data_IF_892373083336
#
_entry.id   IF_892373083336
#
_cell.length_a   1.000
_cell.length_b   1.000
_cell.length_c   1.000
_cell.angle_alpha   90.00
_cell.angle_beta   90.00
_cell.angle_gamma   90.00
#
_symmetry.space_group_name_H-M   'P 1'
#
loop_
_entity.id
_entity.type
_entity.pdbx_description
1 polymer ?
#
# COMPACT_ATOMS: atom_id res chain seq x y z
N UNK A 1 -48.76 13.71 -41.76
CA UNK A 1 -47.53 13.45 -42.82
C UNK A 1 -46.99 13.53 -41.92
N UNK A 2 -45.51 13.25 -42.05
CA UNK A 2 -44.46 12.99 -42.42
C UNK A 2 -43.33 14.30 -42.15
N UNK A 3 -42.20 14.48 -41.67
CA UNK A 3 -41.51 13.35 -41.33
C UNK A 3 -40.06 14.40 -40.54
N UNK A 4 -39.18 14.17 -39.83
CA UNK A 4 -38.06 13.70 -39.14
C UNK A 4 -37.41 13.99 -38.29
N UNK A 5 -37.38 12.37 -37.60
CA UNK A 5 -35.99 11.73 -36.94
C UNK A 5 -34.33 12.29 -37.24
N UNK A 6 -33.95 13.38 -36.96
CA UNK A 6 -32.60 13.81 -37.15
C UNK A 6 -31.79 13.17 -35.98
N UNK A 7 -31.55 11.98 -35.64
CA UNK A 7 -30.94 11.30 -34.33
C UNK A 7 -29.45 11.83 -35.04
N UNK A 8 -28.60 12.44 -33.82
CA UNK A 8 -27.72 13.07 -33.36
C UNK A 8 -27.33 12.37 -31.96
N UNK A 9 -26.51 11.34 -32.26
CA UNK A 9 -25.91 10.71 -31.08
C UNK A 9 -25.00 11.46 -31.10
N UNK A 10 -24.53 11.82 -29.82
CA UNK A 10 -22.93 12.40 -29.32
C UNK A 10 -22.41 11.77 -28.68
N UNK A 11 -21.35 10.58 -28.38
CA UNK A 11 -20.79 9.63 -28.05
C UNK A 11 -19.57 10.83 -26.78
N UNK A 12 -20.03 10.31 -25.61
CA UNK A 12 -18.73 10.96 -24.62
C UNK A 12 -18.99 11.40 -23.50
N UNK A 13 -20.27 11.53 -22.54
CA UNK A 13 -19.93 12.06 -21.46
C UNK A 13 -19.55 11.46 -20.15
N UNK A 14 -19.29 10.20 -20.37
CA UNK A 14 -19.03 9.17 -19.21
C UNK A 14 -17.36 9.50 -18.45
N UNK A 15 -16.66 9.95 -19.55
CA UNK A 15 -15.24 9.75 -18.94
C UNK A 15 -14.84 11.11 -18.22
N UNK A 16 -14.96 11.99 -18.46
CA UNK A 16 -14.64 13.26 -17.61
C UNK A 16 -15.01 13.53 -16.20
N UNK A 17 -16.27 12.47 -15.82
CA UNK A 17 -17.38 12.53 -14.51
C UNK A 17 -16.28 11.41 -13.62
N UNK A 18 -15.92 10.48 -13.96
CA UNK A 18 -15.29 9.43 -13.51
C UNK A 18 -13.84 10.09 -12.88
N UNK A 19 -13.42 10.75 -13.56
CA UNK A 19 -11.70 11.36 -13.44
C UNK A 19 -12.10 12.17 -12.37
N UNK A 20 -12.88 13.07 -12.13
CA UNK A 20 -13.11 13.93 -11.47
C UNK A 20 -13.66 13.43 -10.16
N UNK A 21 -14.20 12.40 -10.15
CA UNK A 21 -14.09 11.24 -8.70
C UNK A 21 -13.35 11.10 -8.20
N UNK A 22 -12.16 10.37 -8.79
CA UNK A 22 -10.91 9.79 -8.41
C UNK A 22 -9.55 10.73 -7.90
N UNK A 23 -9.80 11.92 -8.52
CA UNK A 23 -9.04 13.24 -8.48
C UNK A 23 -9.41 13.70 -7.10
N UNK A 24 -11.06 14.18 -6.75
CA UNK A 24 -11.24 14.52 -5.23
C UNK A 24 -10.83 13.75 -3.97
N UNK A 25 -11.36 12.25 -4.26
CA UNK A 25 -11.29 11.01 -3.25
C UNK A 25 -9.50 10.99 -3.03
N UNK A 26 -8.61 11.09 -4.15
CA UNK A 26 -7.44 11.38 -3.55
C UNK A 26 -6.45 12.47 -2.92
N UNK A 27 -7.09 13.66 -3.68
CA UNK A 27 -7.08 15.03 -2.71
C UNK A 27 -7.41 14.62 -0.83
N UNK A 28 -8.60 14.34 -0.80
CA UNK A 28 -9.46 13.75 0.25
C UNK A 28 -7.97 12.89 1.05
N UNK A 29 -7.75 11.91 0.61
CA UNK A 29 -6.54 11.03 1.25
C UNK A 29 -5.18 12.01 1.83
N UNK A 30 -4.84 12.29 0.66
CA UNK A 30 -3.51 13.63 1.21
C UNK A 30 -4.22 14.41 2.40
N UNK A 31 -4.86 15.05 2.03
CA UNK A 31 -4.96 15.59 3.64
C UNK A 31 -5.62 15.16 4.92
N UNK A 32 -6.04 14.10 5.05
CA UNK A 32 -5.87 12.99 6.03
C UNK A 32 -4.74 13.01 6.83
N UNK A 33 -4.06 12.40 5.76
CA UNK A 33 -2.39 12.24 5.92
C UNK A 33 -2.09 13.34 6.65
N UNK A 34 -2.25 14.43 6.16
CA UNK A 34 -1.70 15.65 6.60
C UNK A 34 -2.11 16.03 8.22
N UNK A 35 -3.10 15.35 8.41
CA UNK A 35 -4.07 16.07 9.50
C UNK A 35 -3.30 14.90 10.51
N UNK A 36 -3.42 13.64 10.13
CA UNK A 36 -2.85 12.47 10.79
C UNK A 36 -1.85 12.87 11.72
N UNK A 37 -0.38 13.21 10.24
CA UNK A 37 0.93 13.74 10.79
C UNK A 37 0.92 14.68 11.80
N UNK A 38 0.10 15.95 11.56
CA UNK A 38 -0.23 16.71 12.59
C UNK A 38 -0.19 16.39 13.95
N UNK A 39 -1.59 15.53 14.01
CA UNK A 39 -2.60 14.91 15.32
C UNK A 39 -1.03 14.04 15.68
N UNK A 40 -0.23 13.32 15.47
CA UNK A 40 1.12 12.55 15.80
C UNK A 40 1.83 13.59 16.02
N UNK A 41 2.31 15.02 15.63
CA UNK A 41 3.27 15.75 16.30
C UNK A 41 2.55 16.52 17.61
N UNK A 42 1.15 16.33 17.55
CA UNK A 42 0.51 17.03 18.86
C UNK A 42 0.90 16.37 20.30
N UNK A 43 0.16 14.70 19.66
CA UNK A 43 0.61 14.08 20.85
C UNK A 43 1.93 13.62 21.57
N UNK A 44 2.70 13.91 20.60
CA UNK A 44 4.18 13.66 20.89
C UNK A 44 4.60 15.01 21.75
N UNK A 45 3.82 16.71 21.39
CA UNK A 45 4.17 17.34 22.15
C UNK A 45 3.17 17.54 23.77
N UNK A 46 2.41 17.14 23.44
CA UNK A 46 1.16 16.84 24.77
C UNK A 46 2.03 15.94 25.77
N UNK A 47 2.52 15.06 25.17
CA UNK A 47 2.95 13.78 26.45
C UNK A 47 4.28 14.66 26.82
N UNK A 48 4.80 15.54 26.04
CA UNK A 48 6.54 15.70 26.32
C UNK A 48 5.86 16.73 27.78
N UNK A 49 4.63 17.79 27.79
CA UNK A 49 4.16 18.39 28.51
C UNK A 49 3.87 18.15 30.15
N UNK A 50 3.08 17.10 29.76
CA UNK A 50 2.07 15.88 30.44
C UNK A 50 4.03 15.63 31.83
N UNK A 51 5.08 14.96 30.81
CA UNK A 51 6.13 14.63 31.66
C UNK A 51 6.55 15.88 32.74
N UNK A 52 7.03 16.93 32.01
CA UNK A 52 7.11 18.10 32.63
C UNK A 52 6.10 18.91 33.78
N UNK A 53 4.61 18.02 33.55
CA UNK A 53 3.78 18.17 34.48
C UNK A 53 4.30 17.56 35.95
N UNK A 54 3.95 16.16 35.57
CA UNK A 54 4.57 15.51 35.89
C UNK A 54 5.71 15.50 37.63
N UNK A 55 6.73 15.70 36.74
CA UNK A 55 8.23 16.20 37.77
C UNK A 55 7.73 17.36 38.46
N UNK A 56 6.94 18.42 37.98
CA UNK A 56 6.30 19.21 38.74
C UNK A 56 5.67 19.53 40.08
N UNK A 57 4.73 18.16 39.49
CA UNK A 57 3.88 17.80 40.83
C UNK A 57 4.62 16.65 42.07
N UNK A 58 5.47 16.34 41.39
CA UNK A 58 6.43 15.38 41.96
C UNK A 58 7.33 16.35 43.31
N UNK A 59 7.97 17.33 42.88
CA UNK A 59 8.29 18.23 43.79
C UNK A 59 7.54 19.09 44.69
N UNK A 60 6.48 19.64 43.99
CA UNK A 60 5.38 19.79 44.72
C UNK A 60 4.79 19.16 45.97
N UNK A 61 4.66 18.23 45.48
CA UNK A 61 4.69 17.09 46.49
C UNK A 61 5.27 16.90 47.93
N UNK A 62 6.75 16.75 47.50
CA UNK A 62 8.08 17.29 48.27
C UNK A 62 8.21 18.60 48.70
N UNK A 63 7.60 18.98 48.78
CA UNK A 63 7.77 20.47 49.07
C UNK A 63 6.63 20.65 50.65
N UNK A 64 5.68 20.39 49.81
CA UNK A 64 4.13 19.95 50.78
C UNK A 64 4.27 19.34 52.11
N UNK A 65 5.16 17.99 51.56
CA UNK A 65 5.37 16.77 52.48
C UNK A 65 6.12 17.38 53.72
N UNK A 66 7.71 18.04 53.35
CA UNK A 66 8.39 18.93 54.48
C UNK A 66 7.61 19.82 55.17
N UNK A 67 6.82 20.53 54.40
CA UNK A 67 6.13 21.58 55.50
C UNK A 67 4.80 21.06 56.08
N UNK A 68 4.90 20.14 56.32
CA UNK A 68 3.86 18.66 57.09
C UNK A 68 2.34 18.79 56.61
N UNK A 69 1.76 19.48 55.39
CA UNK A 69 0.94 19.63 54.60
C UNK A 69 0.08 18.54 54.72
N UNK A 70 -0.46 17.94 55.18
CA UNK A 70 -1.06 16.46 54.66
C UNK A 70 -2.36 16.50 53.96
N UNK A 71 -3.18 17.61 53.67
CA UNK A 71 -4.58 17.64 52.74
C UNK A 71 -3.87 18.07 51.65
N UNK A 72 -2.87 19.05 51.37
CA UNK A 72 -2.51 19.64 50.08
C UNK A 72 -1.29 18.27 49.37
N UNK A 73 -0.70 17.62 49.84
CA UNK A 73 0.14 15.96 49.54
C UNK A 73 -0.60 15.02 49.20
N UNK A 74 -2.25 15.32 49.90
CA UNK A 74 -3.36 14.35 49.46
C UNK A 74 -4.12 14.69 47.89
N UNK A 75 -3.95 15.77 48.25
CA UNK A 75 -4.78 16.52 46.67
C UNK A 75 -4.31 16.26 45.45
N UNK A 76 -2.66 16.64 45.63
CA UNK A 76 -1.45 16.45 44.56
C UNK A 76 -1.07 15.31 44.34
N UNK A 77 -1.23 13.97 45.20
CA UNK A 77 -0.62 12.57 45.12
C UNK A 77 -2.32 12.46 43.90
N UNK A 78 -3.56 12.95 44.60
CA UNK A 78 -4.75 12.49 43.27
C UNK A 78 -4.07 13.05 41.77
N UNK A 79 -3.94 14.11 41.72
CA UNK A 79 -3.38 14.84 40.54
C UNK A 79 -2.76 14.30 40.02
N UNK A 80 -1.33 13.71 40.64
CA UNK A 80 -0.41 12.72 39.81
C UNK A 80 -0.62 11.66 39.06
N UNK A 81 -1.35 10.81 39.91
CA UNK A 81 -2.38 9.30 39.43
C UNK A 81 -3.21 9.87 38.23
N UNK A 82 -3.86 11.05 38.21
CA UNK A 82 -4.46 11.46 37.32
C UNK A 82 -3.48 11.82 35.61
N UNK A 83 -2.51 12.41 35.88
CA UNK A 83 -1.75 12.89 35.03
C UNK A 83 -1.36 11.83 34.48
N UNK A 84 -0.95 10.96 35.41
CA UNK A 84 0.08 9.35 35.31
C UNK A 84 -1.18 8.51 34.19
N UNK A 85 -1.92 8.51 34.63
CA UNK A 85 -3.27 7.57 33.84
C UNK A 85 -3.44 8.53 32.47
N UNK A 86 -3.40 9.82 32.61
CA UNK A 86 -3.79 10.72 31.02
C UNK A 86 -2.85 10.42 30.47
N UNK A 87 -1.45 10.74 30.53
CA UNK A 87 -0.17 9.74 30.08
C UNK A 87 0.22 8.81 29.40
N UNK A 88 -0.40 7.92 30.05
CA UNK A 88 -0.33 6.25 30.07
C UNK A 88 -1.70 5.76 28.36
N UNK A 89 -2.72 7.02 28.52
CA UNK A 89 -3.61 6.81 27.96
C UNK A 89 -2.62 7.84 26.26
N UNK A 90 -2.18 8.26 26.57
CA UNK A 90 -1.39 9.15 25.01
C UNK A 90 -1.14 7.97 24.05
N UNK A 91 -0.87 6.78 24.79
CA UNK A 91 0.33 5.65 24.17
C UNK A 91 -1.07 4.83 23.33
N UNK A 92 -2.04 4.58 23.71
CA UNK A 92 -3.22 4.18 22.95
C UNK A 92 -3.50 5.32 22.00
N UNK A 93 -3.95 6.41 21.99
CA UNK A 93 -4.14 7.33 21.18
C UNK A 93 -3.28 7.02 20.23
N UNK A 94 -1.92 7.41 20.67
CA UNK A 94 -0.99 7.39 19.32
C UNK A 94 -0.92 5.79 18.60
N UNK A 95 -0.76 4.88 18.72
CA UNK A 95 -1.14 3.64 18.35
C UNK A 95 -2.86 3.84 17.61
N UNK A 96 -3.49 4.12 17.94
CA UNK A 96 -5.25 4.86 17.23
C UNK A 96 -4.58 5.70 16.26
N UNK A 97 -4.05 6.68 15.77
CA UNK A 97 -3.35 7.48 15.19
C UNK A 97 -2.69 6.54 13.98
N UNK A 98 -1.78 5.91 14.33
CA UNK A 98 -0.50 4.98 13.80
C UNK A 98 -1.58 4.15 12.85
N UNK A 99 -2.32 3.37 13.44
CA UNK A 99 -3.16 2.66 12.47
C UNK A 99 -4.03 3.05 11.84
N UNK A 100 -4.85 4.71 12.31
CA UNK A 100 -5.24 4.90 10.89
C UNK A 100 -4.61 5.68 9.74
N UNK A 101 -3.13 6.27 10.45
CA UNK A 101 -2.24 6.16 9.10
C UNK A 101 -2.41 4.82 8.14
N UNK A 102 -1.97 3.77 9.05
CA UNK A 102 -1.83 2.99 7.75
C UNK A 102 -2.83 1.99 7.21
N UNK A 103 -4.28 2.20 7.50
CA UNK A 103 -5.72 2.30 6.82
C UNK A 103 -5.13 3.04 5.58
N UNK A 104 -5.14 4.26 5.69
CA UNK A 104 -5.13 5.62 4.95
C UNK A 104 -4.38 4.92 3.77
N UNK A 105 -3.27 4.46 4.11
CA UNK A 105 -1.99 4.00 3.18
C UNK A 105 -2.53 2.99 2.49
N UNK A 106 -3.29 1.97 3.19
CA UNK A 106 -4.06 1.02 2.34
C UNK A 106 -5.01 1.31 1.17
N UNK A 107 -5.76 2.22 1.74
CA UNK A 107 -6.77 2.69 1.09
C UNK A 107 -6.41 3.82 -0.54
N UNK A 108 -5.10 4.40 -0.14
CA UNK A 108 -4.47 4.90 -0.81
C UNK A 108 -3.89 4.51 -2.32
N UNK A 109 -3.41 3.01 -1.93
CA UNK A 109 -2.86 1.35 -2.81
C UNK A 109 -4.51 1.13 -3.61
N UNK A 110 -5.49 0.76 -2.96
CA UNK A 110 -6.07 0.55 -3.26
C UNK A 110 -7.06 1.57 -4.72
N UNK A 111 -6.86 2.38 -3.83
CA UNK A 111 -7.44 3.46 -5.20
C UNK A 111 -6.92 3.71 -6.27
N UNK A 112 -5.52 3.76 -6.23
CA UNK A 112 -4.24 3.45 -7.59
C UNK A 112 -4.62 2.18 -8.41
N UNK A 113 -5.16 1.45 -7.41
CA UNK A 113 -5.12 0.29 -8.09
C UNK A 113 -6.73 0.16 -8.45
N UNK A 114 -7.54 0.34 -8.12
CA UNK A 114 -9.09 0.88 -8.75
C UNK A 114 -8.58 1.58 -10.57
N UNK A 115 -7.94 2.54 -9.92
CA UNK A 115 -7.40 3.44 -11.50
C UNK A 115 -6.88 2.86 -12.33
N UNK A 116 -5.98 2.02 -12.09
CA UNK A 116 -4.87 1.18 -12.98
C UNK A 116 -6.53 -0.06 -13.78
N UNK A 117 -7.07 -0.66 -12.84
CA UNK A 117 -7.79 -1.67 -12.86
C UNK A 117 -8.96 -0.98 -14.02
N UNK A 118 -9.39 0.17 -13.74
CA UNK A 118 -10.40 1.00 -15.03
C UNK A 118 -9.44 1.22 -15.66
N UNK A 119 -8.65 1.39 -16.27
CA UNK A 119 -7.51 1.64 -17.15
C UNK A 119 -7.15 0.22 -18.26
N UNK A 120 -6.89 -0.65 -17.13
CA UNK A 120 -6.60 -1.82 -17.66
C UNK A 120 -7.93 -2.30 -18.87
N UNK A 121 -9.35 -2.41 -17.70
CA UNK A 121 -10.75 -2.49 -18.77
C UNK A 121 -11.25 -1.57 -19.73
N UNK A 122 -10.85 -0.29 -19.60
CA UNK A 122 -10.77 0.59 -20.86
C UNK A 122 -10.01 -0.23 -21.98
N UNK A 123 -8.74 -0.39 -21.98
CA UNK A 123 -8.18 -0.85 -22.56
C UNK A 123 -8.59 -2.86 -23.11
N UNK A 124 -8.93 -3.11 -22.43
CA UNK A 124 -9.33 -5.00 -22.92
C UNK A 124 -10.64 -4.68 -23.41
N UNK A 125 -11.49 -3.52 -23.44
CA UNK A 125 -12.61 -3.22 -24.19
C UNK A 125 -12.55 -2.72 -25.50
N UNK A 126 -11.72 -1.82 -25.60
CA UNK A 126 -10.85 -1.40 -27.01
C UNK A 126 -10.34 -2.66 -27.99
N UNK A 127 -10.15 -3.43 -26.95
CA UNK A 127 -8.70 -4.42 -27.94
C UNK A 127 -10.20 -5.38 -28.23
N UNK A 128 -11.00 -6.00 -27.72
CA UNK A 128 -12.07 -6.70 -27.69
C UNK A 128 -13.19 -5.95 -29.05
N UNK A 129 -13.30 -4.84 -28.82
CA UNK A 129 -13.87 -3.58 -30.24
C UNK A 129 -12.98 -3.89 -31.65
N UNK A 130 -11.54 -4.31 -31.38
CA UNK A 130 -10.70 -4.23 -32.58
C UNK A 130 -10.23 -5.38 -32.99
N UNK A 131 -10.15 -6.58 -32.08
CA UNK A 131 -9.70 -7.76 -32.35
C UNK A 131 -10.88 -8.50 -33.12
N UNK A 132 -10.51 -8.72 -34.07
CA UNK A 132 -11.14 -9.86 -35.20
C UNK A 132 -10.79 -11.44 -34.73
N UNK A 133 -12.35 -11.79 -33.93
CA UNK A 133 -11.95 -13.14 -32.96
C UNK A 133 -11.61 -14.50 -34.32
N UNK A 134 -11.31 -13.87 -35.41
CA UNK A 134 -10.93 -15.64 -36.49
C UNK A 134 -9.47 -15.10 -36.49
N UNK A 135 -9.00 -13.73 -36.63
CA UNK A 135 -7.72 -13.55 -36.33
C UNK A 135 -6.83 -13.59 -34.63
N UNK A 136 -7.85 -13.46 -34.06
CA UNK A 136 -6.89 -13.78 -32.71
C UNK A 136 -7.19 -15.47 -31.83
N UNK A 137 -7.87 -16.14 -32.70
CA UNK A 137 -8.20 -17.62 -32.24
C UNK A 137 -7.11 -18.14 -33.40
N UNK A 138 -6.53 -17.52 -34.68
CA UNK A 138 -5.33 -17.84 -35.29
C UNK A 138 -3.72 -17.73 -34.78
N UNK A 139 -3.90 -16.46 -33.86
CA UNK A 139 -2.64 -16.00 -33.42
C UNK A 139 -2.58 -17.07 -32.31
N UNK A 140 -3.50 -17.08 -31.40
CA UNK A 140 -3.04 -18.12 -30.43
C UNK A 140 -3.03 -19.48 -30.87
N UNK A 141 -3.35 -20.27 -31.68
CA UNK A 141 -3.02 -21.61 -32.22
C UNK A 141 -1.75 -21.36 -33.08
N UNK A 142 -1.19 -20.18 -33.65
CA UNK A 142 0.13 -19.95 -33.89
C UNK A 142 1.46 -19.92 -32.37
N UNK A 143 0.81 -19.43 -31.82
CA UNK A 143 1.26 -19.08 -30.84
C UNK A 143 1.78 -20.53 -29.98
N UNK A 144 0.59 -20.92 -29.66
CA UNK A 144 0.45 -22.68 -28.84
C UNK A 144 1.19 -23.59 -29.65
N UNK A 145 1.22 -23.60 -31.21
CA UNK A 145 2.05 -24.36 -32.01
C UNK A 145 3.74 -23.44 -31.95
N UNK A 146 4.11 -22.56 -31.63
CA UNK A 146 5.72 -21.69 -31.63
C UNK A 146 5.97 -22.36 -30.38
N UNK A 147 5.23 -22.26 -29.16
CA UNK A 147 5.46 -22.76 -27.70
C UNK A 147 5.98 -23.89 -27.77
N UNK A 148 5.08 -25.07 -28.35
CA UNK A 148 5.25 -26.76 -28.62
C UNK A 148 6.53 -26.76 -29.16
N UNK A 149 7.09 -25.83 -30.58
CA UNK A 149 8.20 -26.06 -31.02
C UNK A 149 9.55 -25.71 -30.01
N UNK A 150 8.97 -24.43 -29.62
CA UNK A 150 10.04 -24.38 -28.68
C UNK A 150 10.66 -25.36 -27.12
N UNK A 151 9.48 -25.78 -26.56
CA UNK A 151 9.20 -27.00 -25.73
C UNK A 151 10.19 -28.29 -26.39
N UNK A 152 9.60 -28.36 -28.00
CA UNK A 152 10.47 -29.59 -28.39
C UNK A 152 11.63 -30.03 -28.54
N UNK A 153 12.35 -28.17 -29.44
CA UNK A 153 13.24 -27.89 -29.32
C UNK A 153 14.38 -27.82 -27.93
N UNK A 154 13.75 -27.59 -27.06
CA UNK A 154 14.45 -27.72 -25.33
C UNK A 154 14.58 -28.95 -25.02
N UNK A 155 13.80 -29.84 -24.94
CA UNK A 155 13.67 -31.23 -24.99
C UNK A 155 15.20 -32.14 -26.17
N UNK A 156 15.24 -31.84 -27.42
CA UNK A 156 16.10 -32.23 -28.04
C UNK A 156 16.87 -31.50 -28.30
N UNK A 157 17.27 -30.97 -28.28
CA UNK A 157 18.98 -30.13 -27.28
C UNK A 157 19.42 -30.36 -26.22
N UNK A 158 18.64 -30.99 -25.19
CA UNK A 158 18.73 -31.37 -23.71
C UNK A 158 19.04 -32.78 -24.15
N UNK A 159 18.45 -33.57 -24.85
CA UNK A 159 18.94 -35.37 -25.49
C UNK A 159 19.82 -34.69 -26.09
N UNK A 160 20.47 -34.30 -27.08
CA UNK A 160 21.49 -33.89 -27.34
C UNK A 160 22.86 -33.22 -26.52
N UNK A 161 22.40 -32.78 -26.05
CA UNK A 161 23.52 -32.26 -25.19
C UNK A 161 23.82 -33.68 -24.06
N UNK A 162 22.93 -34.15 -23.38
CA UNK A 162 23.09 -35.53 -22.86
C UNK A 162 23.83 -36.44 -23.51
N UNK A 163 23.51 -36.73 -24.63
CA UNK A 163 23.84 -38.13 -25.57
C UNK A 163 25.78 -37.75 -25.32
N UNK A 164 25.74 -35.98 -25.78
CA UNK A 164 27.15 -35.65 -25.55
C UNK A 164 28.18 -35.44 -24.17
N UNK A 165 27.02 -35.67 -23.27
CA UNK A 165 28.00 -35.84 -22.04
C UNK A 165 28.00 -37.32 -21.86
N UNK A 166 27.12 -37.94 -22.17
CA UNK A 166 27.21 -39.17 -21.60
C UNK A 166 28.23 -40.22 -22.77
N UNK A 167 28.62 -39.66 -23.79
CA UNK A 167 29.66 -39.84 -24.74
C UNK A 167 30.99 -39.42 -24.82
N UNK A 168 31.21 -38.81 -23.47
CA UNK A 168 32.56 -38.14 -23.34
C UNK A 168 33.67 -38.56 -21.98
N UNK A 169 33.13 -39.85 -21.68
CA UNK A 169 34.23 -39.75 -20.33
C UNK A 169 34.50 -41.10 -20.66
N UNK A 170 35.32 -40.97 -21.73
CA UNK A 170 36.28 -42.19 -22.14
C UNK A 170 37.93 -41.35 -22.60
N UNK A 171 38.24 -42.03 -21.18
CA UNK A 171 40.15 -41.43 -21.70
C UNK A 171 41.51 -40.32 -21.88
N UNK A 172 41.56 -39.61 -21.40
CA UNK A 172 43.07 -39.55 -21.08
C UNK A 172 43.55 -38.76 -19.73
N UNK A 173 44.38 -38.75 -19.23
CA UNK A 173 45.67 -38.70 -18.75
C UNK A 173 45.75 -37.47 -18.03
N UNK A 174 45.74 -37.07 -16.87
CA UNK A 174 46.86 -36.64 -15.53
C UNK A 174 48.11 -36.79 -16.25
N UNK A 175 48.81 -35.36 -16.27
CA UNK A 175 50.30 -35.39 -15.59
C UNK A 175 50.58 -33.97 -16.20
N UNK A 176 51.22 -33.41 -14.41
CA UNK A 176 52.42 -32.33 -14.76
C UNK A 176 51.98 -30.91 -14.12
N UNK A 177 51.97 -30.49 -13.00
CA UNK A 177 52.76 -29.27 -12.39
C UNK A 177 53.19 -30.06 -10.89
N UNK A 178 54.63 -30.26 -10.65
CA UNK A 178 55.79 -30.07 -9.53
C UNK A 178 56.30 -28.43 -9.85
#
# INVERSE_FOLDING_TARGET
>A
MISAQRNHHLPGSSNSTSAYRVARITDVIKEQNRELRGTQRAIIRDRAALEKQEKQLELEIKKMAKIGNKEACKVLAKQLVHLRKQKTRTFAVSSKVTSMSTQTKVMNSQMKMAGAMSTTAKTMQAVNKKMDPQKTLQTMQNFQKENMKMEMTEEMINDTLDDIFDGSDDEEESQDIV
#
